data_IF_863495800225
#
_entry.id   IF_863495800225
#
_cell.length_a   1.000
_cell.length_b   1.000
_cell.length_c   1.000
_cell.angle_alpha   90.00
_cell.angle_beta   90.00
_cell.angle_gamma   90.00
#
_symmetry.space_group_name_H-M   'P 1'
#
loop_
_entity.id
_entity.type
_entity.pdbx_description
1 polymer ?
#
# COMPACT_ATOMS: atom_id res chain seq x y z
N UNK A 1 19.28 -1.98 -0.97
CA UNK A 1 18.05 -0.93 -0.63
C UNK A 1 17.08 -1.92 -0.18
N UNK A 2 16.39 -1.52 0.65
CA UNK A 2 15.81 -2.28 1.55
C UNK A 2 14.09 -3.14 -0.12
N UNK A 3 13.35 -4.13 0.54
CA UNK A 3 12.65 -4.44 -0.53
C UNK A 3 11.11 -4.36 0.58
N UNK A 4 10.35 -3.37 0.27
CA UNK A 4 8.91 -3.14 1.35
C UNK A 4 7.89 -4.06 0.31
N UNK A 5 8.41 -5.30 -0.08
CA UNK A 5 7.71 -6.26 -0.83
C UNK A 5 5.99 -6.46 -0.16
N UNK A 6 5.87 -6.35 1.55
CA UNK A 6 4.51 -6.90 2.19
C UNK A 6 3.72 -5.28 1.68
N UNK A 7 4.15 -4.42 2.03
CA UNK A 7 3.74 -2.84 1.34
C UNK A 7 3.02 -2.87 -0.37
N UNK A 8 4.27 -3.28 -1.14
CA UNK A 8 4.26 -3.22 -2.04
C UNK A 8 3.05 -3.59 -2.78
N UNK A 9 2.73 -5.02 -2.31
CA UNK A 9 1.89 -6.80 -2.57
C UNK A 9 0.56 -6.02 -2.14
N UNK A 10 0.62 -4.98 -0.87
CA UNK A 10 -0.47 -4.97 -0.63
C UNK A 10 -1.17 -3.97 -1.37
N UNK A 11 -0.49 -3.11 -1.45
CA UNK A 11 -1.10 -1.63 -2.58
C UNK A 11 -1.14 -2.18 -3.44
N UNK A 12 -0.50 -2.88 -4.76
CA UNK A 12 -1.37 -3.58 -5.84
C UNK A 12 -2.47 -4.42 -5.71
N UNK A 13 -2.46 -5.37 -4.94
CA UNK A 13 -4.00 -5.97 -4.14
C UNK A 13 -5.07 -5.12 -4.30
N UNK A 14 -5.25 -3.85 -4.17
CA UNK A 14 -5.96 -2.69 -4.36
C UNK A 14 -6.21 -1.69 -5.17
N UNK A 15 -5.40 -1.21 -5.71
CA UNK A 15 -5.08 -0.24 -6.78
C UNK A 15 -4.54 -0.59 -8.04
N UNK A 16 -3.89 -2.11 -8.36
CA UNK A 16 -3.70 -2.53 -9.45
C UNK A 16 -4.81 -1.95 -10.84
N UNK A 17 -4.25 -1.52 -12.12
CA UNK A 17 -5.13 -1.09 -13.25
C UNK A 17 -5.75 -2.11 -13.71
N UNK A 18 -4.74 -3.18 -13.18
CA UNK A 18 -4.75 -5.05 -14.07
C UNK A 18 -6.42 -5.30 -13.50
N UNK A 19 -6.76 -5.22 -11.92
CA UNK A 19 -7.60 -5.59 -11.59
C UNK A 19 -9.24 -4.18 -11.81
N UNK A 20 -8.95 -3.25 -12.02
CA UNK A 20 -10.11 -2.53 -12.32
C UNK A 20 -9.90 -1.95 -11.19
N UNK A 21 -10.83 -0.56 -10.98
CA UNK A 21 -11.68 0.23 -9.95
C UNK A 21 -13.04 -0.35 -9.44
N UNK A 22 -13.26 -1.46 -9.10
CA UNK A 22 -14.15 -2.14 -8.36
C UNK A 22 -14.14 -1.89 -6.85
N UNK A 23 -15.22 -1.43 -6.51
CA UNK A 23 -15.45 -0.28 -5.07
C UNK A 23 -14.73 -1.46 -3.99
N UNK A 24 -15.69 -2.79 -4.32
CA UNK A 24 -15.05 -3.76 -3.13
C UNK A 24 -13.84 -4.21 -3.14
N UNK A 25 -12.86 -3.95 -3.66
CA UNK A 25 -11.13 -4.06 -3.96
C UNK A 25 -11.01 -3.58 -2.12
N UNK A 26 -11.60 -2.37 -1.92
CA UNK A 26 -11.15 -1.50 -0.79
C UNK A 26 -11.56 -2.73 0.67
N UNK A 27 -13.31 -2.91 0.41
CA UNK A 27 -13.58 -3.77 1.30
C UNK A 27 -12.80 -4.77 1.60
N UNK A 28 -12.33 -5.81 0.47
CA UNK A 28 -11.41 -7.10 0.65
C UNK A 28 -10.37 -6.63 1.34
N UNK A 29 -9.35 -5.63 1.38
CA UNK A 29 -8.71 -4.87 1.58
C UNK A 29 -8.71 -5.39 3.26
N UNK A 30 -9.51 -4.86 3.70
CA UNK A 30 -9.81 -3.73 5.22
C UNK A 30 -10.53 -5.65 5.67
N UNK A 31 -10.99 -6.94 5.33
CA UNK A 31 -11.33 -7.48 5.49
C UNK A 31 -10.26 -8.57 5.77
N UNK A 32 -9.08 -8.65 5.08
CA UNK A 32 -7.76 -9.10 4.51
C UNK A 32 -6.80 -8.70 5.79
N UNK A 33 -6.52 -7.24 6.29
CA UNK A 33 -5.87 -6.89 7.36
C UNK A 33 -6.61 -7.27 8.88
N UNK A 34 -8.17 -7.24 8.88
CA UNK A 34 -8.87 -7.68 9.96
C UNK A 34 -8.85 -9.24 10.70
N UNK A 35 -8.42 -10.35 9.32
CA UNK A 35 -8.40 -11.20 9.57
C UNK A 35 -7.22 -12.32 9.88
N UNK A 36 -6.34 -11.29 9.62
CA UNK A 36 -4.47 -11.78 9.47
C UNK A 36 -3.80 -10.95 9.86
N UNK A 37 -3.69 -10.79 11.70
CA UNK A 37 -2.77 -9.85 12.08
C UNK A 37 -1.69 -9.89 11.70
N UNK A 38 -0.45 -10.79 11.51
CA UNK A 38 0.76 -10.80 11.41
C UNK A 38 0.85 -10.19 10.05
N UNK A 39 -0.04 -10.06 8.81
CA UNK A 39 -0.36 -9.68 7.86
C UNK A 39 -0.37 -7.94 8.11
N UNK A 40 -1.26 -7.64 8.98
CA UNK A 40 -1.02 -5.96 9.14
C UNK A 40 -0.58 -5.53 9.68
N UNK A 41 0.32 -6.66 10.69
CA UNK A 41 1.48 -5.61 11.49
C UNK A 41 2.31 -5.24 9.93
N UNK A 42 2.74 -6.40 9.74
CA UNK A 42 3.64 -6.24 8.46
C UNK A 42 3.36 -5.03 7.25
N UNK A 43 2.07 -5.06 7.14
CA UNK A 43 1.83 -4.11 5.82
C UNK A 43 1.87 -2.78 6.58
N UNK A 44 1.24 -1.99 8.03
CA UNK A 44 1.35 -1.12 8.31
C UNK A 44 3.06 -1.04 8.66
N UNK A 45 3.62 -1.83 9.20
CA UNK A 45 5.24 -1.50 9.58
C UNK A 45 5.93 -0.68 8.15
N UNK A 46 6.07 -1.76 6.92
CA UNK A 46 7.12 -1.45 5.99
C UNK A 46 5.97 -0.20 5.39
N UNK A 47 4.57 -0.14 5.34
CA UNK A 47 4.28 1.28 4.90
C UNK A 47 4.67 2.61 5.35
N UNK A 48 4.74 2.53 6.49
CA UNK A 48 5.56 3.56 7.20
C UNK A 48 6.52 3.70 7.44
N UNK A 49 7.58 2.74 7.10
CA UNK A 49 9.71 2.90 7.04
C UNK A 49 9.52 2.98 6.03
N UNK A 50 9.14 2.32 4.45
CA UNK A 50 9.08 2.92 3.23
C UNK A 50 8.58 4.48 3.03
N UNK A 51 7.91 4.76 3.21
CA UNK A 51 7.57 6.68 3.92
C UNK A 51 8.72 7.54 4.25
N UNK A 52 9.24 6.89 5.11
CA UNK A 52 10.55 7.79 5.60
C UNK A 52 12.01 7.21 5.25
N UNK A 53 11.71 6.29 4.14
CA UNK A 53 13.09 6.28 3.34
C UNK A 53 12.93 6.86 2.34
N UNK A 54 14.38 7.64 2.08
CA UNK A 54 14.55 8.34 1.19
C UNK A 54 15.37 7.54 0.07
N UNK A 55 15.86 6.59 0.32
CA UNK A 55 15.79 5.66 -1.03
C UNK A 55 15.70 4.87 -1.42
N UNK A 56 14.24 4.62 -1.00
CA UNK A 56 13.37 4.07 -1.61
C UNK A 56 12.30 5.06 -2.63
N UNK A 57 12.40 4.46 -4.35
CA UNK A 57 11.15 4.75 -4.89
C UNK A 57 9.83 4.20 -5.07
N UNK A 58 8.76 4.98 -4.54
CA UNK A 58 7.30 4.73 -4.88
C UNK A 58 6.76 4.83 -6.03
N UNK A 59 7.60 5.44 -7.14
CA UNK A 59 6.96 5.59 -8.54
C UNK A 59 7.57 4.00 -8.74
N UNK A 60 8.95 3.89 -9.01
CA UNK A 60 9.36 2.51 -9.34
C UNK A 60 8.76 1.09 -8.64
N UNK A 61 8.23 1.14 -7.52
CA UNK A 61 7.49 0.48 -7.12
C UNK A 61 6.16 0.14 -7.38
N UNK A 62 5.19 1.12 -7.82
CA UNK A 62 3.98 0.60 -8.29
C UNK A 62 3.86 1.10 -9.78
N UNK A 63 4.71 1.41 -10.67
CA UNK A 63 4.66 1.39 -11.66
C UNK A 63 6.19 0.66 -12.50
N UNK A 64 6.38 -0.98 -12.88
CA UNK A 64 7.30 -1.77 -13.64
C UNK A 64 6.68 -3.16 -13.94
N UNK A 65 7.88 -3.96 -14.40
CA UNK A 65 7.55 -4.83 -15.46
C UNK A 65 6.38 -6.10 -14.31
N UNK A 66 6.60 -5.73 -13.34
CA UNK A 66 6.09 -6.75 -11.89
C UNK A 66 4.75 -6.24 -11.62
N UNK A 67 4.31 -5.32 -11.31
CA UNK A 67 3.40 -3.95 -10.54
C UNK A 67 3.29 -2.97 -11.30
N UNK A 68 1.69 -2.80 -11.72
CA UNK A 68 0.90 -2.14 -12.34
C UNK A 68 0.00 -1.21 -11.58
N UNK A 69 0.59 -0.38 -10.82
CA UNK A 69 -0.94 -0.02 -9.76
C UNK A 69 -1.52 1.47 -10.58
N UNK A 70 -0.12 2.47 -11.15
CA UNK A 70 -0.12 3.60 -11.34
C UNK A 70 0.91 4.19 -12.23
N UNK A 71 0.98 4.59 -13.14
CA UNK A 71 2.26 5.52 -14.04
C UNK A 71 2.17 7.25 -13.08
N UNK A 72 2.69 6.90 -11.70
CA UNK A 72 3.02 8.60 -11.41
C UNK A 72 4.21 9.89 -12.31
N UNK A 73 3.81 11.12 -12.67
CA UNK A 73 4.76 11.81 -13.20
C UNK A 73 6.03 12.03 -11.85
N UNK A 74 5.70 12.10 -11.00
CA UNK A 74 6.58 12.37 -9.89
C UNK A 74 6.77 11.22 -9.21
N UNK A 75 7.85 11.20 -8.44
CA UNK A 75 8.34 10.18 -6.91
C UNK A 75 7.79 10.88 -6.13
N UNK A 76 7.39 12.42 -6.10
CA UNK A 76 6.55 13.15 -4.85
C UNK A 76 5.37 12.66 -5.31
N UNK A 77 4.73 12.84 -5.99
CA UNK A 77 2.95 12.31 -6.40
C UNK A 77 2.88 10.99 -6.01
N UNK A 78 3.62 9.85 -6.19
CA UNK A 78 3.84 8.53 -6.18
C UNK A 78 4.06 8.68 -4.88
N UNK A 79 4.62 9.26 -3.64
CA UNK A 79 4.70 9.25 -2.33
C UNK A 79 3.52 9.48 -1.84
N UNK A 80 3.28 10.79 -2.32
CA UNK A 80 1.73 11.78 -1.68
C UNK A 80 0.47 10.97 -1.88
N UNK A 81 0.69 9.79 -2.85
CA UNK A 81 -0.91 8.79 -3.00
C UNK A 81 -0.44 7.81 -2.01
N UNK A 82 0.57 7.20 -1.71
CA UNK A 82 0.91 6.14 -0.54
C UNK A 82 0.66 6.54 0.71
N UNK A 83 1.05 7.95 1.08
CA UNK A 83 1.08 8.71 2.30
C UNK A 83 -0.40 9.20 2.57
N UNK A 84 -1.38 10.22 1.63
CA UNK A 84 -2.76 10.62 1.69
C UNK A 84 -3.66 9.50 1.24
N UNK A 85 -3.65 8.61 0.74
CA UNK A 85 -4.90 7.68 -0.01
C UNK A 85 -4.20 6.35 0.54
N UNK A 86 -3.37 5.63 0.87
CA UNK A 86 -3.22 4.02 0.87
C UNK A 86 -2.71 4.08 2.66
N UNK A 87 -2.52 4.77 3.38
CA UNK A 87 -1.54 4.81 4.39
C UNK A 87 -2.94 5.03 5.39
N UNK A 88 -3.84 6.06 5.73
CA UNK A 88 -5.04 6.42 6.22
C UNK A 88 -6.45 5.12 6.41
N UNK A 89 -6.10 4.54 5.48
CA UNK A 89 -6.74 3.17 5.33
C UNK A 89 -6.14 2.04 6.03
N UNK A 90 -5.23 1.64 5.64
CA UNK A 90 -4.20 0.85 7.17
C UNK A 90 -4.41 1.35 8.40
N UNK A 91 -4.05 3.05 8.60
CA UNK A 91 -4.04 3.03 10.04
C UNK A 91 -5.81 2.87 10.68
N UNK A 92 -6.84 3.02 10.10
CA UNK A 92 -7.96 3.03 10.26
C UNK A 92 -8.44 1.34 10.52
N UNK A 93 -8.08 0.71 9.77
CA UNK A 93 -7.88 -0.78 10.15
C UNK A 93 -7.44 -1.14 11.54
N UNK A 94 -6.24 -0.60 11.44
CA UNK A 94 -5.60 -0.62 12.83
C UNK A 94 -6.18 -0.56 14.30
N UNK A 95 -6.60 0.76 14.12
CA UNK A 95 -7.24 1.27 15.22
C UNK A 95 -8.27 0.85 15.85
N UNK A 96 -9.22 0.39 14.84
CA UNK A 96 -10.41 -0.52 14.75
C UNK A 96 -10.18 -1.34 15.61
N UNK A 97 -8.87 -2.25 15.66
CA UNK A 97 -8.75 -3.83 15.90
C UNK A 97 -8.38 -3.65 17.51
N UNK A 98 -7.83 -2.60 18.03
CA UNK A 98 -7.22 -1.95 19.15
C UNK A 98 -8.68 -1.33 19.93
N UNK A 99 -9.70 -1.27 19.89
CA UNK A 99 -10.48 -0.82 20.31
C UNK A 99 -11.53 -2.08 20.70
#
# INVERSE_FOLDING_TARGET
>A
MRSYNIARSAVEAFYSIETGDWPGMIELFEERLEQIPAYREGVRRELHESLSDSEFSWKSALWNDDTHVEEFDTEEDARSFIKNVVAPLVDRVFTKMQT
#
